data_IF_885395740153
#
_entry.id   IF_885395740153
#
_cell.length_a   1.000
_cell.length_b   1.000
_cell.length_c   1.000
_cell.angle_alpha   90.00
_cell.angle_beta   90.00
_cell.angle_gamma   90.00
#
_symmetry.space_group_name_H-M   'P 1'
#
loop_
_entity.id
_entity.type
_entity.pdbx_description
1 polymer ?
#
# COMPACT_ATOMS: atom_id res chain seq x y z
N UNK A 1 -29.16 -33.86 -4.07
CA UNK A 1 -29.28 -32.68 -5.52
C UNK A 1 -29.39 -31.61 -4.85
N UNK A 2 -30.42 -31.16 -4.01
CA UNK A 2 -30.73 -29.59 -3.95
C UNK A 2 -29.91 -29.29 -2.84
N UNK A 3 -29.69 -29.86 -1.75
CA UNK A 3 -28.51 -29.67 -0.54
C UNK A 3 -27.42 -29.04 -1.18
N UNK A 4 -26.61 -30.49 -2.45
CA UNK A 4 -25.19 -30.29 -2.61
C UNK A 4 -25.20 -28.85 -3.52
N UNK A 5 -26.01 -28.66 -4.39
CA UNK A 5 -26.50 -26.76 -4.99
C UNK A 5 -26.49 -25.76 -4.45
N UNK A 6 -26.92 -26.03 -3.18
CA UNK A 6 -27.21 -24.91 -2.15
C UNK A 6 -25.21 -24.52 -1.84
N UNK A 7 -25.06 -25.99 -1.13
CA UNK A 7 -23.61 -25.91 -0.70
C UNK A 7 -22.63 -25.03 -2.02
N UNK A 8 -22.32 -25.21 -3.10
CA UNK A 8 -22.36 -24.19 -4.16
C UNK A 8 -22.51 -23.09 -4.33
N UNK A 9 -23.61 -22.73 -3.99
CA UNK A 9 -23.74 -21.02 -4.03
C UNK A 9 -23.34 -20.77 -3.02
N UNK A 10 -23.01 -21.04 -1.81
CA UNK A 10 -22.29 -20.85 -1.20
C UNK A 10 -20.92 -20.27 -0.86
N UNK A 11 -20.01 -21.04 -1.64
CA UNK A 11 -18.62 -20.79 -2.25
C UNK A 11 -18.60 -19.79 -2.44
N UNK A 12 -17.59 -18.70 -1.61
CA UNK A 12 -17.24 -16.97 -2.11
C UNK A 12 -16.54 -17.79 -4.12
N UNK A 13 -16.70 -17.05 -4.74
CA UNK A 13 -16.52 -17.41 -5.77
C UNK A 13 -15.35 -16.57 -5.46
N UNK A 14 -14.53 -17.62 -5.77
CA UNK A 14 -12.75 -16.88 -5.40
C UNK A 14 -12.22 -16.20 -6.76
N UNK A 15 -12.21 -15.05 -7.41
CA UNK A 15 -11.36 -14.59 -8.41
C UNK A 15 -10.28 -14.95 -8.18
N UNK A 16 -9.65 -15.78 -9.28
CA UNK A 16 -8.37 -16.22 -9.53
C UNK A 16 -7.49 -15.14 -9.60
N UNK A 17 -7.03 -14.81 -8.53
CA UNK A 17 -5.66 -13.71 -8.45
C UNK A 17 -5.17 -13.40 -10.21
N UNK A 18 -4.69 -12.53 -10.63
CA UNK A 18 -4.50 -12.54 -12.04
C UNK A 18 -3.06 -12.84 -12.14
N UNK A 19 -2.50 -13.32 -13.18
CA UNK A 19 -1.09 -14.19 -13.44
C UNK A 19 -0.18 -12.92 -12.54
N UNK A 20 0.68 -13.75 -12.16
CA UNK A 20 2.03 -12.30 -11.62
C UNK A 20 2.37 -11.34 -12.71
N UNK A 21 1.85 -10.54 -12.36
CA UNK A 21 1.83 -9.22 -12.89
C UNK A 21 3.35 -9.29 -13.73
N UNK A 22 3.76 -8.75 -14.92
CA UNK A 22 4.43 -8.48 -15.51
C UNK A 22 5.19 -7.15 -14.84
N UNK A 23 7.00 -6.61 -14.66
CA UNK A 23 7.08 -5.87 -13.81
C UNK A 23 6.41 -4.50 -14.80
N UNK A 24 6.13 -3.44 -14.38
CA UNK A 24 5.11 -2.20 -14.90
C UNK A 24 6.05 -1.60 -15.46
N UNK A 25 5.61 -1.63 -17.07
CA UNK A 25 6.22 -0.50 -17.74
C UNK A 25 6.40 1.06 -17.57
N UNK A 26 7.35 0.76 -16.50
CA UNK A 26 7.49 2.27 -15.47
C UNK A 26 8.62 2.89 -16.12
N UNK A 27 8.57 3.90 -16.69
CA UNK A 27 9.96 4.47 -17.20
C UNK A 27 10.72 5.13 -16.18
N UNK A 28 11.94 4.39 -15.85
CA UNK A 28 13.29 4.73 -14.95
C UNK A 28 13.24 6.44 -14.19
N UNK A 29 12.76 7.55 -14.97
CA UNK A 29 13.03 8.65 -14.50
C UNK A 29 11.39 9.29 -13.82
N UNK A 30 10.28 8.20 -14.34
CA UNK A 30 9.00 8.24 -13.13
C UNK A 30 9.39 7.75 -11.88
N UNK A 31 10.07 6.96 -11.94
CA UNK A 31 10.48 6.08 -10.60
C UNK A 31 11.20 6.53 -9.99
N UNK A 32 12.28 7.55 -10.07
CA UNK A 32 13.25 8.14 -9.84
C UNK A 32 12.47 9.36 -8.62
N UNK A 33 12.03 9.96 -9.51
CA UNK A 33 11.56 11.18 -9.42
C UNK A 33 10.56 10.99 -8.36
N UNK A 34 9.41 9.79 -8.28
CA UNK A 34 8.71 9.40 -7.03
C UNK A 34 9.42 8.86 -5.87
N UNK A 35 10.72 8.00 -6.16
CA UNK A 35 11.55 8.44 -5.00
C UNK A 35 12.21 9.36 -4.22
N UNK A 36 12.38 9.94 -5.12
CA UNK A 36 12.93 11.51 -4.92
C UNK A 36 12.10 12.79 -4.14
N UNK A 37 11.07 12.26 -4.32
CA UNK A 37 10.46 13.37 -4.12
C UNK A 37 9.24 12.81 -2.50
N UNK A 38 9.34 11.27 -1.92
CA UNK A 38 8.70 10.83 -1.21
C UNK A 38 8.84 10.57 -0.02
N UNK A 39 10.54 10.13 -0.37
CA UNK A 39 11.78 9.31 1.08
C UNK A 39 12.75 10.26 1.05
N UNK A 40 13.55 9.80 2.25
CA UNK A 40 14.42 11.03 2.43
C UNK A 40 15.96 10.53 1.47
N UNK A 41 16.58 11.48 0.92
CA UNK A 41 17.61 11.19 -0.01
C UNK A 41 18.88 10.10 0.30
N UNK A 42 18.94 9.89 1.39
CA UNK A 42 19.93 8.63 2.33
C UNK A 42 19.08 7.52 2.14
N UNK A 43 17.73 7.16 1.62
CA UNK A 43 17.00 5.88 1.97
C UNK A 43 17.60 4.78 0.79
N UNK A 44 17.98 3.57 1.36
CA UNK A 44 18.31 2.69 0.77
C UNK A 44 18.25 2.52 -0.71
N UNK A 45 18.65 1.91 -1.87
CA UNK A 45 17.54 1.13 -3.04
C UNK A 45 17.00 0.07 -2.73
N UNK A 46 17.70 -0.74 -1.71
CA UNK A 46 17.01 -1.79 -1.26
C UNK A 46 15.87 -1.79 -0.56
N UNK A 47 15.44 -0.78 0.40
CA UNK A 47 14.50 -0.33 0.95
C UNK A 47 12.96 0.00 0.10
N UNK A 48 13.44 0.85 -0.79
CA UNK A 48 12.99 1.20 -1.73
C UNK A 48 12.04 -0.16 -2.85
N UNK A 49 13.21 -0.92 -3.34
CA UNK A 49 12.55 -1.70 -3.89
C UNK A 49 11.98 -2.99 -2.99
N UNK A 50 12.23 -2.85 -1.90
CA UNK A 50 11.19 -3.31 -0.88
C UNK A 50 9.72 -3.04 -0.84
N UNK A 51 9.35 -1.72 -1.00
CA UNK A 51 8.33 -0.77 -0.73
C UNK A 51 7.59 -1.55 -2.12
N UNK A 52 8.23 -1.33 -3.08
CA UNK A 52 7.91 -1.28 -4.72
C UNK A 52 7.37 -3.05 -4.34
N UNK A 53 7.99 -3.94 -4.33
CA UNK A 53 7.96 -5.21 -5.05
C UNK A 53 6.60 -5.40 -3.53
N UNK A 54 6.78 -5.08 -2.16
CA UNK A 54 5.55 -4.94 -1.59
C UNK A 54 4.27 -4.80 -2.06
N UNK A 55 4.31 -3.94 -2.75
CA UNK A 55 2.91 -3.29 -3.21
C UNK A 55 2.04 -3.70 -5.04
N UNK A 56 3.51 -4.08 -5.42
CA UNK A 56 3.05 -4.79 -6.42
C UNK A 56 2.40 -6.35 -6.45
N UNK A 57 3.01 -7.01 -5.15
CA UNK A 57 2.58 -8.37 -4.41
C UNK A 57 1.04 -8.59 -4.04
N UNK A 58 0.80 -7.31 -3.50
CA UNK A 58 -0.29 -7.13 -2.44
C UNK A 58 -1.77 -6.48 -3.54
N UNK A 59 -1.79 -7.11 -4.38
CA UNK A 59 -2.81 -6.63 -5.40
C UNK A 59 -4.17 -6.95 -5.00
N UNK A 60 -4.74 -7.99 -4.52
CA UNK A 60 -5.99 -8.57 -3.85
C UNK A 60 -6.21 -6.82 -3.01
N UNK A 61 -5.70 -6.77 -1.89
CA UNK A 61 -5.73 -5.86 -0.63
C UNK A 61 -5.84 -4.94 -1.41
N UNK A 62 -5.09 -3.61 -2.67
CA UNK A 62 -4.91 -2.60 -3.16
C UNK A 62 -6.35 -2.30 -3.78
N UNK A 63 -6.66 -3.73 -4.41
CA UNK A 63 -7.94 -3.64 -4.40
C UNK A 63 -9.09 -3.75 -3.70
N UNK A 64 -9.02 -4.02 -2.60
CA UNK A 64 -9.90 -3.66 -1.51
C UNK A 64 -9.77 -2.45 -0.96
N UNK A 65 -8.62 -1.77 -0.79
CA UNK A 65 -8.01 -0.28 -0.26
C UNK A 65 -9.04 0.33 -1.51
N UNK A 66 -9.02 0.12 -2.51
CA UNK A 66 -9.39 0.88 -3.70
C UNK A 66 -11.02 1.09 -3.33
N UNK A 67 -11.39 -0.25 -3.07
CA UNK A 67 -13.17 -0.30 -3.15
C UNK A 67 -13.60 0.22 -1.83
N UNK A 68 -13.34 0.11 -0.87
CA UNK A 68 -13.13 0.79 0.62
C UNK A 68 -12.71 2.41 0.70
N UNK A 69 -12.24 3.29 -0.52
CA UNK A 69 -12.06 4.45 -0.51
C UNK A 69 -13.39 5.28 -1.04
N UNK A 70 -13.54 4.33 -1.83
CA UNK A 70 -15.31 4.77 -2.89
C UNK A 70 -16.72 4.56 -1.86
N UNK A 71 -17.19 5.66 -1.85
CA UNK A 71 -18.50 5.78 -1.13
C UNK A 71 -19.55 4.93 -2.09
N UNK A 72 -20.40 4.81 -1.92
CA UNK A 72 -21.63 3.47 -2.97
C UNK A 72 -22.75 3.68 -2.21
N UNK A 73 -22.72 3.36 -0.58
CA UNK A 73 -23.91 2.97 -0.08
C UNK A 73 -23.89 4.33 1.20
N UNK A 74 -25.40 4.60 1.21
CA UNK A 74 -25.54 5.55 2.53
C UNK A 74 -25.36 4.92 3.74
N UNK A 75 -24.50 5.60 4.69
CA UNK A 75 -23.47 5.47 6.30
C UNK A 75 -22.35 4.71 5.58
N UNK A 76 -21.36 4.84 4.58
CA UNK A 76 -20.00 4.43 4.92
C UNK A 76 -19.11 5.26 4.98
N UNK A 77 -18.30 5.22 6.09
CA UNK A 77 -16.93 5.96 5.84
C UNK A 77 -16.01 6.06 5.16
N UNK A 78 -15.62 7.25 4.41
CA UNK A 78 -14.26 7.39 3.65
C UNK A 78 -13.36 7.38 4.45
N UNK A 79 -12.29 6.59 4.32
CA UNK A 79 -10.86 7.15 5.31
C UNK A 79 -10.10 7.07 3.97
N UNK A 80 -9.06 8.39 4.56
CA UNK A 80 -7.82 8.28 3.34
C UNK A 80 -6.87 7.15 3.57
N UNK A 81 -6.65 6.41 4.61
CA UNK A 81 -5.91 5.60 5.01
C UNK A 81 -6.77 4.23 5.82
N UNK A 82 -7.14 3.00 5.15
CA UNK A 82 -7.96 1.79 5.41
C UNK A 82 -7.16 1.39 6.64
N UNK A 83 -8.12 0.48 7.39
CA UNK A 83 -6.99 -0.76 8.35
C UNK A 83 -6.41 -1.75 7.54
N UNK A 84 -6.43 -1.67 7.02
CA UNK A 84 -5.25 -2.30 5.75
C UNK A 84 -3.94 -2.27 5.45
N UNK A 85 -4.07 -0.74 4.76
CA UNK A 85 -2.59 0.08 4.43
C UNK A 85 -2.12 0.31 5.83
N UNK A 86 -2.79 0.72 7.02
CA UNK A 86 -2.64 1.17 8.28
C UNK A 86 -1.33 -0.31 8.83
N UNK A 87 -1.99 -1.34 8.27
CA UNK A 87 -1.43 -2.66 9.25
C UNK A 87 0.06 -2.90 8.43
N UNK A 88 -0.29 -2.85 6.95
CA UNK A 88 0.91 -2.95 5.80
C UNK A 88 1.61 -1.82 6.60
N UNK A 89 1.61 -0.17 6.63
CA UNK A 89 2.58 1.01 6.86
C UNK A 89 3.11 0.37 8.11
N UNK A 90 2.47 -0.44 9.22
CA UNK A 90 3.05 -0.33 10.03
C UNK A 90 4.25 -1.92 10.17
N UNK A 91 3.89 -2.37 9.26
CA UNK A 91 4.48 -4.01 9.07
C UNK A 91 5.93 -3.64 8.29
N UNK A 92 5.62 -2.33 7.50
CA UNK A 92 6.69 -1.64 6.85
C UNK A 92 7.84 -0.95 7.62
N UNK A 93 7.05 -0.22 8.61
CA UNK A 93 7.86 0.73 9.56
C UNK A 93 8.48 -0.25 10.23
N UNK A 94 8.26 -1.41 10.97
CA UNK A 94 8.55 -2.55 11.75
C UNK A 94 9.85 -3.06 11.32
N UNK A 95 9.71 -3.64 10.01
CA UNK A 95 10.58 -4.24 9.25
C UNK A 95 11.78 -3.17 8.63
N UNK A 96 11.84 -1.57 8.73
CA UNK A 96 12.39 -0.69 8.26
C UNK A 96 13.42 -0.53 9.59
N UNK A 97 12.41 -0.43 11.01
CA UNK A 97 13.44 -0.21 12.18
C UNK A 97 14.16 -1.37 12.88
N UNK A 98 13.75 -3.09 12.68
CA UNK A 98 14.94 -3.48 12.49
C UNK A 98 16.30 -3.22 12.09
N UNK A 99 16.41 -2.26 10.51
CA UNK A 99 17.28 -2.12 9.84
C UNK A 99 18.16 -0.69 10.44
N UNK A 100 17.45 -0.03 11.41
CA UNK A 100 17.50 1.70 11.98
C UNK A 100 17.52 2.78 10.73
N UNK A 101 16.46 1.96 10.08
CA UNK A 101 15.86 2.83 8.52
C UNK A 101 14.60 3.32 8.43
N UNK A 102 14.22 3.83 9.93
CA UNK A 102 12.42 3.81 9.34
C UNK A 102 12.50 5.23 9.10
N UNK A 103 13.23 6.31 10.08
CA UNK A 103 12.81 7.75 9.29
C UNK A 103 13.20 8.15 8.26
N UNK A 104 14.20 7.30 7.20
CA UNK A 104 14.36 7.16 5.63
C UNK A 104 13.30 6.99 4.79
N UNK A 105 11.68 6.44 5.26
CA UNK A 105 10.61 6.80 4.99
C UNK A 105 9.98 7.66 4.56
N UNK A 106 10.65 8.59 5.37
CA UNK A 106 10.43 10.16 5.79
C UNK A 106 11.03 11.54 5.30
N UNK A 107 10.73 12.04 4.12
CA UNK A 107 11.37 13.36 4.01
C UNK A 107 12.15 14.34 5.26
N UNK A 108 12.83 14.74 5.48
CA UNK A 108 13.19 15.43 6.51
C UNK A 108 12.34 16.72 7.04
N UNK A 109 11.60 17.08 5.89
CA UNK A 109 10.24 18.28 5.80
C UNK A 109 9.20 16.89 7.33
N UNK A 110 9.17 16.13 7.12
CA UNK A 110 7.93 15.23 6.98
C UNK A 110 8.33 14.86 9.19
N UNK A 111 9.46 14.51 9.08
CA UNK A 111 10.44 14.09 10.31
C UNK A 111 9.71 15.54 11.52
N UNK A 112 9.91 16.51 11.04
CA UNK A 112 9.68 17.77 11.88
C UNK A 112 8.42 17.91 12.70
N UNK A 113 7.28 17.31 11.37
CA UNK A 113 6.12 17.58 12.04
C UNK A 113 5.69 16.22 12.93
N UNK A 114 6.47 15.58 13.23
CA UNK A 114 6.15 14.07 13.97
C UNK A 114 6.72 14.19 15.19
N UNK A 115 5.97 14.31 16.64
CA UNK A 115 6.13 14.51 17.73
C UNK A 115 6.04 12.76 18.68
N UNK A 116 5.09 12.20 17.43
CA UNK A 116 5.17 11.02 18.68
C UNK A 116 5.33 9.60 17.20
N UNK A 117 5.36 8.46 17.27
CA UNK A 117 5.50 7.56 16.42
C UNK A 117 4.47 7.17 15.93
N UNK A 118 3.51 7.12 17.04
CA UNK A 118 2.74 6.79 16.30
C UNK A 118 1.46 7.72 15.42
N UNK A 119 1.85 8.74 15.54
CA UNK A 119 1.49 9.89 13.88
C UNK A 119 2.23 9.23 12.53
N UNK A 120 3.23 8.47 12.74
CA UNK A 120 3.91 8.41 11.84
C UNK A 120 3.48 7.23 11.01
N UNK A 121 2.84 6.12 11.28
CA UNK A 121 1.87 5.11 10.49
C UNK A 121 0.74 5.97 9.59
N UNK A 122 -0.12 6.52 10.33
CA UNK A 122 -0.93 7.23 9.31
C UNK A 122 -0.88 8.04 7.78
N UNK A 123 0.23 8.87 7.69
CA UNK A 123 0.70 9.61 7.02
C UNK A 123 1.77 8.77 6.27
N UNK A 124 2.26 7.79 6.42
CA UNK A 124 2.97 6.46 5.71
C UNK A 124 2.08 5.66 5.15
N UNK A 125 0.99 5.47 5.78
CA UNK A 125 -0.61 5.09 4.59
C UNK A 125 -1.10 5.66 3.75
N UNK A 126 -0.97 7.08 4.14
CA UNK A 126 -1.12 8.30 2.99
C UNK A 126 -0.67 8.05 1.61
N UNK A 127 0.86 8.13 2.37
CA UNK A 127 2.06 7.86 0.93
C UNK A 127 2.40 6.47 0.23
N UNK A 128 1.89 5.59 0.94
CA UNK A 128 1.86 4.53 -0.05
C UNK A 128 0.21 4.46 -0.91
N UNK A 129 -0.28 4.80 -0.16
CA UNK A 129 -1.76 4.88 -0.96
C UNK A 129 -1.73 5.69 -2.24
N UNK A 130 -0.67 6.85 -2.71
CA UNK A 130 -0.30 8.08 -3.30
C UNK A 130 0.82 7.21 -4.39
N UNK A 131 1.59 6.31 -3.91
CA UNK A 131 2.28 5.86 -4.65
C UNK A 131 1.85 3.96 -5.18
N UNK A 132 1.16 3.64 -4.84
CA UNK A 132 0.06 2.94 -5.26
C UNK A 132 -0.74 3.30 -6.40
N UNK A 133 -1.23 4.54 -6.35
CA UNK A 133 -2.03 5.34 -7.81
C UNK A 133 -1.23 5.89 -8.12
N UNK A 134 -0.06 5.98 -7.93
CA UNK A 134 1.01 6.69 -9.07
C UNK A 134 1.70 5.97 -10.27
N UNK A 135 2.35 4.83 -9.67
CA UNK A 135 2.01 3.42 -9.90
C UNK A 135 1.12 2.55 -10.64
N UNK A 136 0.05 2.76 -10.44
CA UNK A 136 -0.77 2.08 -11.41
C UNK A 136 -1.67 1.12 -10.97
N UNK A 137 -1.11 0.85 -10.02
CA UNK A 137 -1.60 -0.32 -8.88
C UNK A 137 -3.09 -0.20 -8.30
N UNK A 138 -3.85 0.59 -8.35
CA UNK A 138 -5.19 0.96 -7.73
C UNK A 138 -5.91 1.05 -8.95
N UNK A 139 -7.10 0.59 -9.34
CA UNK A 139 -7.98 0.53 -10.23
C UNK A 139 -8.66 1.83 -10.28
#
# INVERSE_FOLDING_TARGET
LVWFIMLLLLSPAVYASPEPGTFPNIPFNVFNDLVSKNFNSKIPLAAVLLIFFTLIEIRDLLNLHARQKIKVLPGEKSTQATGWMKCLSQALYDRMLEQNTEEMLFTSSELLQFTEEEKRITPLSVKLDELAMALQLIP
#
